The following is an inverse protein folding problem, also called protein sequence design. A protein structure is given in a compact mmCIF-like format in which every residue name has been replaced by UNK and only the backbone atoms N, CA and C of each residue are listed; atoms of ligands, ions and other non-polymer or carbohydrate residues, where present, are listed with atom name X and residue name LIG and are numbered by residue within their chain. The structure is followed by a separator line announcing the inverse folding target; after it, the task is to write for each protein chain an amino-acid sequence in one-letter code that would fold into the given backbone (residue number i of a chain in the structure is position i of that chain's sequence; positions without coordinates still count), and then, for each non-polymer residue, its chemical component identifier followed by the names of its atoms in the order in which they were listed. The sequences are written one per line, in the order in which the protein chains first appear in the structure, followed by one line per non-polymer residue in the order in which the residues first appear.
data_IF_028799456133
#
_entry.id   IF_028799456133
#
_cell.length_a   1.000
_cell.length_b   1.000
_cell.length_c   1.000
_cell.angle_alpha   90.00
_cell.angle_beta   90.00
_cell.angle_gamma   90.00
#
_symmetry.space_group_name_H-M   'P 1'
#
loop_
_entity.id
_entity.type
_entity.pdbx_description
1 polymer ?
#
# COMPACT_ATOMS: atom_id res chain seq x y z
N UNK A 1 37.43 -25.83 -5.29
CA UNK A 1 36.45 -26.70 -5.32
C UNK A 1 36.17 -27.47 -6.36
N UNK A 2 35.51 -28.36 -5.69
CA UNK A 2 35.45 -30.01 -6.81
C UNK A 2 34.51 -28.89 -7.89
N UNK A 3 34.81 -29.27 -9.46
CA UNK A 3 33.46 -28.91 -10.31
C UNK A 3 32.45 -29.16 -10.26
N UNK A 4 31.65 -29.94 -9.57
CA UNK A 4 30.42 -30.60 -9.35
C UNK A 4 29.73 -30.21 -8.35
N UNK A 5 30.65 -29.32 -7.43
CA UNK A 5 30.34 -28.47 -6.20
C UNK A 5 29.57 -27.52 -7.18
N UNK A 6 30.43 -26.40 -7.72
CA UNK A 6 30.30 -24.91 -8.40
C UNK A 6 28.75 -25.39 -9.59
N UNK A 7 28.89 -26.53 -10.19
CA UNK A 7 27.40 -26.75 -10.95
C UNK A 7 26.41 -26.47 -10.24
N UNK A 8 26.42 -27.61 -9.05
CA UNK A 8 25.26 -27.61 -7.98
C UNK A 8 24.61 -26.30 -7.12
N UNK A 9 26.07 -25.55 -6.59
CA UNK A 9 25.41 -23.69 -6.20
C UNK A 9 24.91 -23.13 -7.17
N UNK A 10 25.64 -23.41 -8.97
CA UNK A 10 24.83 -22.11 -9.62
C UNK A 10 23.63 -23.03 -10.02
N UNK A 11 23.24 -24.08 -9.46
CA UNK A 11 21.88 -24.59 -10.32
C UNK A 11 20.81 -24.08 -8.92
N UNK A 12 21.26 -24.61 -7.66
CA UNK A 12 20.58 -23.87 -6.82
C UNK A 12 20.19 -22.27 -6.43
N UNK A 13 21.38 -21.63 -6.61
CA UNK A 13 21.05 -20.11 -7.30
C UNK A 13 20.03 -19.50 -7.85
N UNK A 14 20.35 -20.22 -9.45
CA UNK A 14 19.39 -19.73 -10.36
C UNK A 14 17.76 -20.41 -10.13
N UNK A 15 17.77 -21.50 -8.80
CA UNK A 15 16.37 -22.26 -8.39
C UNK A 15 15.98 -21.21 -7.18
N UNK A 16 16.25 -20.66 -6.42
CA UNK A 16 16.76 -19.46 -5.48
C UNK A 16 16.03 -18.10 -5.64
N UNK A 17 16.42 -17.59 -6.80
CA UNK A 17 16.58 -16.39 -7.64
C UNK A 17 14.91 -16.03 -7.84
N UNK A 18 13.96 -17.47 -8.55
CA UNK A 18 12.66 -17.10 -8.55
C UNK A 18 11.60 -17.04 -7.52
N UNK A 19 12.49 -17.12 -6.35
CA UNK A 19 11.55 -17.23 -5.34
C UNK A 19 11.92 -15.71 -4.05
N UNK A 20 12.72 -14.98 -4.24
CA UNK A 20 13.32 -14.28 -3.43
C UNK A 20 12.44 -13.16 -3.15
N UNK A 21 11.16 -12.64 -4.03
CA UNK A 21 10.67 -11.49 -3.97
C UNK A 21 9.15 -12.58 -3.04
N UNK A 22 8.99 -13.72 -2.72
CA UNK A 22 7.99 -14.53 -1.93
C UNK A 22 8.79 -14.59 -0.46
N UNK A 23 10.14 -14.68 -0.44
CA UNK A 23 10.58 -14.56 1.17
C UNK A 23 10.77 -13.54 1.39
N UNK A 24 9.88 -12.28 0.89
CA UNK A 24 9.46 -10.81 1.51
C UNK A 24 10.41 -9.89 1.45
N UNK A 25 11.43 -10.09 0.53
CA UNK A 25 12.72 -8.93 -0.08
C UNK A 25 11.77 -8.14 -0.55
N UNK A 26 12.08 -6.28 -0.36
CA UNK A 26 11.04 -5.45 -0.82
C UNK A 26 12.09 -5.16 -1.83
N UNK A 27 13.55 -5.08 -2.08
CA UNK A 27 13.96 -4.69 -3.11
C UNK A 27 15.01 -6.01 -3.23
N UNK A 28 15.17 -6.48 -4.87
CA UNK A 28 15.85 -7.76 -5.28
C UNK A 28 16.64 -7.24 -6.26
N UNK A 29 18.27 -7.28 -5.65
CA UNK A 29 19.03 -6.39 -7.10
C UNK A 29 19.83 -8.05 -8.03
N UNK A 30 19.77 -8.28 -9.04
CA UNK A 30 20.25 -9.45 -9.45
C UNK A 30 20.91 -8.88 -10.89
N UNK A 31 22.61 -8.88 -10.09
CA UNK A 31 23.54 -8.55 -11.21
C UNK A 31 23.99 -9.98 -12.02
N UNK A 32 24.01 -9.72 -13.23
CA UNK A 32 24.14 -10.58 -14.32
C UNK A 32 25.87 -10.67 -15.14
N UNK A 33 26.40 -9.96 -14.97
CA UNK A 33 27.62 -9.32 -15.52
C UNK A 33 28.77 -9.09 -14.49
N UNK A 34 30.01 -9.14 -14.99
CA UNK A 34 30.97 -9.35 -13.92
C UNK A 34 31.15 -7.40 -13.48
N UNK A 35 31.04 -6.97 -14.51
CA UNK A 35 31.06 -5.16 -14.71
C UNK A 35 29.36 -4.64 -13.53
N UNK A 36 28.47 -5.10 -13.57
CA UNK A 36 27.12 -5.11 -13.10
C UNK A 36 28.04 -5.29 -11.36
N UNK A 37 28.84 -6.17 -11.39
CA UNK A 37 29.10 -6.54 -9.94
C UNK A 37 30.10 -6.15 -9.13
N UNK A 38 31.09 -5.13 -10.08
CA UNK A 38 32.43 -4.79 -10.05
C UNK A 38 31.98 -3.36 -9.56
N UNK A 39 30.62 -2.71 -9.88
CA UNK A 39 30.30 -1.12 -9.84
C UNK A 39 29.50 -1.01 -9.00
N UNK A 40 28.96 -2.55 -8.46
CA UNK A 40 27.68 -2.56 -7.38
C UNK A 40 28.27 -1.76 -6.56
N UNK A 41 27.49 -1.24 -4.95
CA UNK A 41 27.80 -0.75 -3.70
C UNK A 41 26.95 -0.63 -2.77
N UNK A 42 27.00 -0.98 -1.70
CA UNK A 42 26.16 -0.98 -0.74
C UNK A 42 26.01 0.17 -0.13
N UNK A 43 24.81 0.47 0.01
CA UNK A 43 24.67 2.14 0.84
C UNK A 43 23.62 2.07 1.40
N UNK A 44 23.69 2.67 2.38
CA UNK A 44 22.84 2.90 3.56
C UNK A 44 21.32 3.50 3.28
N UNK A 45 20.28 3.46 3.26
CA UNK A 45 19.33 3.75 2.79
C UNK A 45 18.06 3.82 4.12
N UNK A 46 17.50 4.91 4.59
CA UNK A 46 16.44 4.60 5.36
C UNK A 46 15.28 4.28 4.83
N UNK A 47 14.61 3.04 5.75
CA UNK A 47 13.68 2.30 5.66
C UNK A 47 12.82 3.16 5.13
N UNK A 48 11.84 2.20 4.31
CA UNK A 48 10.40 2.81 3.26
C UNK A 48 9.81 3.73 4.41
N UNK A 49 9.72 2.73 5.38
CA UNK A 49 8.49 3.42 6.84
C UNK A 49 9.07 4.04 7.94
N UNK A 50 10.66 4.82 7.69
CA UNK A 50 11.12 5.70 8.41
C UNK A 50 11.05 7.02 7.63
N UNK A 51 9.80 7.82 8.39
CA UNK A 51 8.80 8.77 8.57
C UNK A 51 9.77 9.56 9.60
N UNK A 52 10.52 9.59 10.09
CA UNK A 52 11.08 10.17 11.64
C UNK A 52 11.48 11.50 10.89
N UNK A 53 11.52 11.91 9.67
CA UNK A 53 12.13 13.20 9.11
C UNK A 53 10.70 14.54 8.79
N UNK A 54 9.33 13.40 8.99
CA UNK A 54 8.26 14.53 9.09
C UNK A 54 7.61 15.01 10.32
N UNK A 55 8.17 16.43 11.02
CA UNK A 55 8.02 16.93 11.91
C UNK A 55 6.41 17.14 12.54
N UNK A 56 5.71 17.01 11.16
CA UNK A 56 3.88 17.53 11.39
C UNK A 56 3.99 19.03 11.17
N UNK A 57 3.07 19.71 11.69
CA UNK A 57 1.82 19.09 12.23
C UNK A 57 0.83 18.19 11.97
N UNK A 58 0.86 17.48 12.37
CA UNK A 58 -0.32 16.19 12.30
C UNK A 58 -1.82 15.91 12.38
N UNK A 59 -2.63 15.57 12.03
CA UNK A 59 -3.59 15.07 12.58
C UNK A 59 -3.96 13.78 12.10
N UNK A 60 -4.37 12.55 13.14
CA UNK A 60 -3.91 11.32 13.50
C UNK A 60 -5.52 11.10 13.51
N UNK A 61 -5.81 10.27 12.36
CA UNK A 61 -7.19 9.87 11.91
C UNK A 61 -7.55 8.12 11.70
N UNK A 62 -8.22 7.83 13.16
CA UNK A 62 -8.24 6.08 13.18
C UNK A 62 -9.72 5.36 11.71
N UNK A 63 -10.08 4.69 12.36
CA UNK A 63 -10.80 3.57 11.85
C UNK A 63 -11.75 4.58 11.28
N UNK A 64 -12.27 4.51 9.72
CA UNK A 64 -13.07 5.42 9.24
C UNK A 64 -14.26 4.52 8.65
N UNK A 65 -13.57 2.70 8.17
CA UNK A 65 -14.56 1.85 7.88
C UNK A 65 -15.94 2.64 6.76
N UNK A 66 -15.63 2.80 5.49
CA UNK A 66 -16.24 3.41 4.54
C UNK A 66 -17.28 4.60 4.91
N UNK A 67 -16.80 5.37 6.28
CA UNK A 67 -18.13 6.57 6.59
C UNK A 67 -17.08 7.81 5.74
N UNK A 68 -17.55 7.78 4.62
CA UNK A 68 -17.71 8.86 3.82
C UNK A 68 -17.97 10.43 4.26
N UNK A 69 -18.86 10.70 4.64
CA UNK A 69 -19.51 11.33 5.08
C UNK A 69 -19.23 12.06 6.50
N UNK A 70 -19.38 10.85 7.85
CA UNK A 70 -18.12 11.78 8.52
C UNK A 70 -17.01 12.20 8.53
N UNK A 71 -16.03 11.16 7.47
CA UNK A 71 -14.48 11.51 6.92
C UNK A 71 -14.51 13.15 6.38
N UNK A 72 -15.79 13.60 5.38
CA UNK A 72 -15.41 14.79 5.00
C UNK A 72 -15.67 16.48 6.12
N UNK A 73 -17.19 15.08 6.73
CA UNK A 73 -17.08 16.54 8.30
C UNK A 73 -15.75 16.25 8.78
N UNK A 74 -15.08 15.49 9.51
CA UNK A 74 -13.80 15.56 10.01
C UNK A 74 -13.30 16.11 9.43
N UNK A 75 -12.80 16.45 8.14
CA UNK A 75 -11.57 16.69 7.72
C UNK A 75 -12.32 18.45 7.60
N UNK A 76 -12.95 18.56 7.00
CA UNK A 76 -13.99 19.79 7.23
C UNK A 76 -14.17 20.83 8.45
N UNK A 77 -14.49 20.00 10.03
CA UNK A 77 -13.63 20.46 11.02
C UNK A 77 -12.41 20.61 11.23
N UNK A 78 -11.71 20.13 10.78
CA UNK A 78 -9.87 20.04 11.25
C UNK A 78 -9.52 21.08 9.72
N UNK A 79 -10.50 21.76 9.51
CA UNK A 79 -9.62 23.06 8.45
C UNK A 79 -9.76 22.83 7.22
N UNK A 80 -9.52 21.41 6.75
CA UNK A 80 -8.82 20.57 5.23
C UNK A 80 -10.22 20.86 3.80
N UNK A 81 -9.39 21.96 3.24
CA UNK A 81 -10.12 22.04 2.04
C UNK A 81 -9.60 21.53 0.76
N UNK A 82 -10.04 20.72 0.22
CA UNK A 82 -9.76 20.04 -1.17
C UNK A 82 -8.80 19.26 -1.01
N UNK A 83 -8.61 18.17 0.26
CA UNK A 83 -7.40 17.56 0.85
C UNK A 83 -6.62 18.08 1.18
N UNK A 84 -6.11 19.53 1.50
CA UNK A 84 -5.17 20.49 2.34
C UNK A 84 -5.04 21.07 2.99
N UNK A 85 -4.82 20.88 4.03
CA UNK A 85 -5.29 22.30 5.33
C UNK A 85 -3.86 23.76 5.16
N UNK A 86 -4.42 24.47 4.96
CA UNK A 86 -4.14 25.89 4.54
C UNK A 86 -2.67 26.17 5.21
N UNK A 87 -2.68 25.83 6.91
CA UNK A 87 -1.05 25.86 7.45
C UNK A 87 -0.26 24.61 7.20
N UNK A 88 -0.59 23.57 6.47
CA UNK A 88 0.27 22.62 6.14
C UNK A 88 0.22 21.77 6.80
N UNK A 89 -0.63 21.50 7.62
CA UNK A 89 -0.92 19.97 8.41
C UNK A 89 -0.98 19.01 7.44
N UNK A 90 -0.73 17.89 8.05
CA UNK A 90 -0.57 16.25 7.45
C UNK A 90 -1.59 15.53 7.49
N UNK A 91 -2.26 15.04 7.01
CA UNK A 91 -3.61 13.97 7.80
C UNK A 91 -2.59 12.57 7.52
N UNK A 92 -2.78 11.82 9.22
CA UNK A 92 -2.65 10.15 8.96
C UNK A 92 -3.38 9.68 9.50
N UNK A 93 -3.75 8.95 8.20
CA UNK A 93 -5.13 7.68 8.60
C UNK A 93 -4.35 6.52 9.23
N UNK A 94 -4.69 5.86 10.10
CA UNK A 94 -4.47 4.66 10.21
C UNK A 94 -4.80 3.58 9.86
N UNK A 95 -5.40 3.33 8.98
CA UNK A 95 -5.99 1.80 8.21
C UNK A 95 -7.00 1.62 8.43
N UNK A 96 -7.54 1.09 8.40
CA UNK A 96 -9.40 0.20 8.35
C UNK A 96 -10.45 1.40 7.73
N UNK A 97 -10.11 1.87 6.42
CA UNK A 97 -10.35 2.68 5.08
C UNK A 97 -11.47 1.75 4.72
N UNK A 98 -11.62 0.87 4.79
CA UNK A 98 -12.35 0.03 3.92
C UNK A 98 -13.57 -0.37 4.75
N UNK A 99 -14.28 -1.63 4.37
CA UNK A 99 -15.72 -2.39 5.35
C UNK A 99 -16.69 -2.08 5.89
N UNK A 100 -17.85 -2.17 6.22
CA UNK A 100 -19.09 -2.16 7.25
C UNK A 100 -19.49 -0.80 6.80
N UNK A 101 -19.03 -0.02 6.31
CA UNK A 101 -19.29 1.86 6.06
C UNK A 101 -20.39 1.65 4.66
N UNK A 102 -20.94 2.75 4.12
CA UNK A 102 -21.79 2.90 3.17
C UNK A 102 -21.15 2.98 1.65
N UNK A 103 -19.52 3.73 1.93
CA UNK A 103 -19.00 3.88 0.64
C UNK A 103 -17.27 4.30 0.96
N UNK A 104 -17.47 2.19 0.82
CA UNK A 104 -15.87 2.69 0.62
C UNK A 104 -15.16 3.01 -0.47
N UNK A 105 -15.49 3.04 -1.45
CA UNK A 105 -15.29 3.70 -2.83
C UNK A 105 -14.43 4.64 -2.51
N UNK A 106 -15.27 5.67 -2.17
CA UNK A 106 -15.30 7.12 -1.78
C UNK A 106 -14.29 7.53 -0.71
N UNK A 107 -14.49 6.83 -0.04
CA UNK A 107 -13.01 6.59 0.84
C UNK A 107 -11.51 6.34 1.05
N UNK A 108 -11.72 5.14 0.11
CA UNK A 108 -10.45 4.98 -1.14
C UNK A 108 -10.27 6.33 -1.59
N UNK A 109 -10.89 6.79 -2.61
CA UNK A 109 -10.78 7.75 -3.40
C UNK A 109 -10.76 9.53 -2.53
N UNK A 110 -11.08 9.79 -1.80
CA UNK A 110 -10.51 10.41 -0.64
C UNK A 110 -8.90 10.26 -0.23
N UNK A 111 -8.67 9.50 0.39
CA UNK A 111 -7.38 8.98 1.15
C UNK A 111 -6.35 8.76 -0.03
N UNK A 112 -6.74 8.14 -1.17
CA UNK A 112 -5.88 7.94 -2.17
C UNK A 112 -5.36 9.15 -3.10
N UNK A 113 -6.03 10.45 -2.81
CA UNK A 113 -6.19 11.93 -3.28
C UNK A 113 -5.12 12.61 -2.53
N UNK A 114 -5.65 12.02 -1.33
CA UNK A 114 -4.52 13.48 -0.30
C UNK A 114 -3.16 12.66 0.06
N UNK A 115 -3.34 11.23 -0.26
CA UNK A 115 -2.18 11.09 -0.33
C UNK A 115 -1.16 10.71 -1.84
N UNK A 116 -1.99 11.50 -2.81
CA UNK A 116 -0.81 11.40 -4.10
C UNK A 116 -0.55 12.60 -4.33
N UNK A 117 -1.15 13.60 -3.41
CA UNK A 117 -0.77 14.87 -3.62
C UNK A 117 0.07 15.52 -2.43
N UNK A 118 0.72 14.38 -1.72
CA UNK A 118 1.54 14.82 -0.18
C UNK A 118 0.86 15.42 0.85
N UNK A 119 -0.63 15.44 0.69
CA UNK A 119 -1.02 16.06 2.20
C UNK A 119 -1.25 15.12 3.05
N UNK A 120 -1.73 13.79 2.60
CA UNK A 120 -1.76 12.87 3.71
C UNK A 120 -0.61 11.46 4.01
N UNK A 121 -0.43 10.98 4.94
CA UNK A 121 -0.08 9.90 5.01
C UNK A 121 -1.01 8.73 5.33
N UNK A 122 -0.80 7.26 4.91
CA UNK A 122 -1.96 6.39 5.05
C UNK A 122 -0.72 5.07 5.70
N UNK A 123 -1.20 4.40 6.63
CA UNK A 123 -0.71 2.72 7.23
C UNK A 123 -1.85 2.20 6.44
N UNK A 124 -1.55 0.79 6.20
CA UNK A 124 -2.36 -0.16 6.07
C UNK A 124 -3.08 -1.05 6.92
N UNK A 125 -4.27 -1.14 7.51
CA UNK A 125 -4.79 -1.81 8.38
C UNK A 125 -5.09 -3.21 8.12
N UNK A 126 -5.93 -3.92 8.99
CA UNK A 126 -6.00 -5.57 8.64
C UNK A 126 -7.01 -5.37 7.99
N UNK A 127 -8.18 -4.46 7.66
CA UNK A 127 -9.23 -4.73 6.96
C UNK A 127 -8.36 -4.65 5.33
N UNK A 128 -7.59 -3.54 4.64
CA UNK A 128 -7.20 -3.18 3.84
C UNK A 128 -6.15 -4.19 3.82
N UNK A 129 -6.03 -4.60 4.77
CA UNK A 129 -4.19 -6.18 4.28
C UNK A 129 -5.32 -7.05 3.64
N UNK A 130 -6.96 -7.41 3.75
CA UNK A 130 -7.68 -8.50 4.06
C UNK A 130 -8.14 -8.27 2.36
N UNK A 131 -8.38 -7.09 2.25
CA UNK A 131 -8.90 -6.51 0.96
C UNK A 131 -7.90 -6.71 -0.36
N UNK A 132 -6.38 -6.57 0.13
CA UNK A 132 -5.51 -6.58 -0.70
C UNK A 132 -5.10 -8.05 -1.28
N UNK A 133 -5.07 -8.96 -0.46
CA UNK A 133 -5.10 -10.66 -0.70
C UNK A 133 -6.32 -10.93 -1.42
N UNK A 134 -7.51 -10.44 -1.73
CA UNK A 134 -8.81 -10.55 -2.35
C UNK A 134 -8.05 -9.96 -3.91
N UNK A 135 -7.84 -8.91 -3.80
CA UNK A 135 -7.53 -8.15 -5.30
C UNK A 135 -6.50 -8.91 -6.00
N UNK A 136 -5.46 -9.33 -5.09
CA UNK A 136 -4.73 -10.37 -5.92
C UNK A 136 -5.00 -11.57 -5.79
N UNK A 137 -5.85 -12.10 -5.82
CA UNK A 137 -6.55 -13.11 -6.50
C UNK A 137 -6.35 -14.53 -4.97
N UNK A 138 -6.34 -14.37 -4.19
CA UNK A 138 -6.60 -15.12 -3.49
C UNK A 138 -7.86 -15.35 -2.94
N UNK A 139 -8.15 -16.84 -2.00
CA UNK A 139 -9.40 -17.23 -1.44
C UNK A 139 -9.62 -16.52 -0.08
N UNK A 140 -10.27 -15.85 0.26
CA UNK A 140 -10.29 -14.90 1.68
C UNK A 140 -11.88 -14.92 2.22
N UNK A 141 -11.86 -15.22 3.32
CA UNK A 141 -13.70 -15.55 4.18
C UNK A 141 -13.82 -13.95 3.85
N UNK A 142 -15.14 -13.69 3.22
CA UNK A 142 -15.52 -12.71 2.60
C UNK A 142 -17.02 -12.10 3.98
N UNK A 143 -16.22 -12.17 5.07
CA UNK A 143 -16.83 -11.76 6.57
C UNK A 143 -16.78 -10.35 7.02
N UNK A 144 -16.72 -9.80 7.77
CA UNK A 144 -17.06 -8.57 8.31
C UNK A 144 -16.58 -6.98 7.97
N UNK A 145 -18.09 -7.42 6.88
CA UNK A 145 -18.20 -5.88 5.96
C UNK A 145 -17.24 -6.38 4.40
N UNK A 146 -16.11 -7.00 4.22
CA UNK A 146 -15.87 -7.58 3.13
C UNK A 146 -16.77 -7.72 1.71
N UNK A 147 -17.72 -8.02 1.63
CA UNK A 147 -18.74 -8.70 1.00
C UNK A 147 -19.16 -7.50 0.19
N UNK A 148 -19.37 -6.73 0.96
CA UNK A 148 -20.23 -4.92 0.98
C UNK A 148 -19.31 -4.15 0.18
N UNK A 149 -18.08 -4.34 0.56
CA UNK A 149 -16.91 -3.42 -0.02
C UNK A 149 -16.37 -4.41 -1.19
N UNK A 150 -16.09 -5.63 -1.48
CA UNK A 150 -16.42 -6.02 -2.94
C UNK A 150 -16.95 -5.67 -4.14
N UNK A 151 -18.58 -5.72 -3.45
CA UNK A 151 -19.89 -5.39 -4.23
C UNK A 151 -19.74 -3.93 -4.44
N UNK A 152 -19.46 -2.88 -3.33
CA UNK A 152 -19.05 -1.19 -4.00
C UNK A 152 -17.52 -1.01 -5.03
N UNK A 153 -16.86 -2.05 -4.50
CA UNK A 153 -15.82 -1.92 -5.70
C UNK A 153 -16.03 -2.47 -7.52
N UNK A 154 -16.73 -3.01 -7.32
CA UNK A 154 -17.79 -4.20 -8.64
C UNK A 154 -18.63 -3.25 -9.00
N UNK A 155 -19.68 -2.41 -8.50
CA UNK A 155 -20.29 -1.37 -9.34
C UNK A 155 -19.05 0.04 -9.68
N UNK A 156 -18.04 0.61 -9.15
CA UNK A 156 -17.30 1.27 -9.21
C UNK A 156 -16.17 0.81 -10.53
N UNK A 157 -15.89 -0.20 -11.09
CA UNK A 157 -15.22 -0.67 -11.96
C UNK A 157 -16.00 -0.94 -12.86
N UNK A 158 -17.36 -0.91 -13.00
CA UNK A 158 -18.32 -0.75 -13.89
C UNK A 158 -18.14 0.51 -14.95
N UNK A 159 -17.86 1.93 -13.83
CA UNK A 159 -17.68 2.97 -14.25
C UNK A 159 -16.49 3.87 -14.00
N UNK A 160 -15.70 3.33 -13.96
CA UNK A 160 -13.83 3.45 -13.24
C UNK A 160 -12.94 1.70 -13.36
N UNK A 161 -12.99 1.51 -14.71
CA UNK A 161 -11.82 0.02 -14.83
C UNK A 161 -10.84 0.08 -14.15
N UNK A 162 -10.10 0.96 -13.92
CA UNK A 162 -8.90 1.18 -13.19
C UNK A 162 -8.67 1.23 -11.55
N UNK A 163 -9.84 1.94 -11.22
CA UNK A 163 -10.03 1.94 -10.02
C UNK A 163 -10.11 0.77 -8.99
N UNK A 164 -10.03 -0.34 -9.12
CA UNK A 164 -9.66 -1.45 -8.28
C UNK A 164 -7.78 -1.55 -8.62
N UNK A 165 -7.58 -1.38 -9.73
CA UNK A 165 -6.23 -1.87 -10.17
C UNK A 165 -5.05 -0.73 -9.31
N UNK A 166 -5.77 0.56 -8.81
CA UNK A 166 -5.46 1.92 -8.45
C UNK A 166 -5.49 1.29 -6.93
N UNK A 167 -6.51 0.90 -6.16
CA UNK A 167 -6.91 0.48 -4.88
C UNK A 167 -5.69 -0.36 -4.12
N UNK A 168 -5.58 -1.43 -5.47
CA UNK A 168 -4.31 -2.63 -5.11
C UNK A 168 -3.49 -2.16 -4.94
N UNK A 169 -2.49 -1.10 -6.00
CA UNK A 169 -1.11 -0.72 -5.33
C UNK A 169 -1.29 0.45 -4.70
N UNK A 170 -2.23 0.89 -4.26
CA UNK A 170 -2.22 1.71 -2.99
C UNK A 170 -2.04 0.41 -1.65
N UNK A 171 -2.64 -0.26 -1.55
CA UNK A 171 -2.76 -1.17 -0.33
C UNK A 171 -1.14 -1.82 -0.47
N UNK A 172 -0.43 -2.17 -1.44
CA UNK A 172 0.45 -3.05 -1.79
C UNK A 172 1.64 -2.39 -1.01
N UNK A 173 1.45 -0.88 -1.61
CA UNK A 173 2.26 -0.11 -0.74
C UNK A 173 3.73 0.23 -1.72
#
# INVERSE_FOLDING_TARGET
MPRHVIQRHRRELRRSLRGLEREGFRKVHILRTEEEAESARVVLERRYNDLRHLTGPFDIIGDIHGCRSELDTLLGKLGYVDGAHPEGRTAVFVGDLVDRGPDSPGVLRRVMSMVAAGNALCVPGNHENKLGRYLAGRKVQQTHGLAETIEQLACEDAEHPEFRQQVREFIDG
#
